data_IF_388765201026
#
_entry.id   IF_388765201026
#
_cell.length_a   1.000
_cell.length_b   1.000
_cell.length_c   1.000
_cell.angle_alpha   90.00
_cell.angle_beta   90.00
_cell.angle_gamma   90.00
#
_symmetry.space_group_name_H-M   'P 1'
#
loop_
_entity.id
_entity.type
_entity.pdbx_description
1 polymer ?
#
# COMPACT_ATOMS: atom_id res chain seq x y z
N UNK A 1 6.47 10.12 9.19
CA UNK A 1 4.93 9.42 8.42
C UNK A 1 3.82 10.51 8.76
N UNK A 2 2.67 10.56 7.89
CA UNK A 2 1.95 12.05 7.55
C UNK A 2 0.87 11.36 8.74
N UNK A 3 0.31 12.01 9.10
CA UNK A 3 -0.88 11.89 10.31
C UNK A 3 -2.02 11.58 8.80
N UNK A 4 -2.19 10.45 9.10
CA UNK A 4 -3.40 10.05 7.99
C UNK A 4 -4.66 9.31 8.52
N UNK A 5 -6.17 9.31 8.22
CA UNK A 5 -6.74 8.34 8.55
C UNK A 5 -7.61 7.35 7.64
N UNK A 6 -7.17 6.48 7.28
CA UNK A 6 -7.34 5.51 6.30
C UNK A 6 -9.21 4.66 6.58
N UNK A 7 -9.86 4.99 5.84
CA UNK A 7 -11.02 3.86 5.73
C UNK A 7 -11.80 3.04 4.37
N UNK A 8 -12.40 2.02 4.81
CA UNK A 8 -12.75 1.44 3.77
C UNK A 8 -14.46 1.24 3.72
N UNK A 9 -14.95 0.91 2.26
CA UNK A 9 -16.33 1.23 1.84
C UNK A 9 -16.85 0.49 3.22
N UNK A 10 -16.83 -0.44 3.79
CA UNK A 10 -17.80 -1.08 4.82
C UNK A 10 -17.61 0.15 6.58
N UNK A 11 -16.64 0.71 6.06
CA UNK A 11 -16.96 1.83 7.63
C UNK A 11 -15.25 1.30 8.23
N UNK A 12 -14.84 0.01 8.41
CA UNK A 12 -14.06 0.19 9.42
C UNK A 12 -12.21 1.14 8.72
N UNK A 13 -12.06 1.68 9.83
CA UNK A 13 -11.08 2.76 9.48
C UNK A 13 -9.73 2.95 10.73
N UNK A 14 -8.52 3.08 10.34
CA UNK A 14 -7.06 2.80 10.88
C UNK A 14 -6.54 4.05 11.02
N UNK A 15 -5.78 4.65 11.75
CA UNK A 15 -4.77 6.02 11.41
C UNK A 15 -3.35 5.13 11.50
N UNK A 16 -2.43 5.82 10.44
CA UNK A 16 -0.96 5.64 10.03
C UNK A 16 -0.44 5.66 11.37
N UNK A 17 -0.41 6.39 12.36
CA UNK A 17 0.07 6.29 13.37
C UNK A 17 -0.25 4.83 14.49
N UNK A 18 -1.40 4.62 14.50
CA UNK A 18 -2.11 3.36 15.16
C UNK A 18 -0.63 1.88 14.55
N UNK A 19 0.09 1.75 13.38
CA UNK A 19 0.67 0.98 12.64
C UNK A 19 2.65 1.38 13.21
N UNK A 20 3.01 1.98 13.91
CA UNK A 20 4.27 1.96 14.27
C UNK A 20 4.39 0.97 15.33
N UNK A 21 5.77 0.97 15.27
CA UNK A 21 6.19 -0.63 16.39
C UNK A 21 6.67 -1.60 15.13
N UNK A 22 6.38 -1.63 14.03
CA UNK A 22 6.86 -2.67 12.95
C UNK A 22 6.88 -1.52 11.78
N UNK A 23 7.92 -2.40 10.68
CA UNK A 23 8.15 -1.36 9.76
C UNK A 23 6.86 -1.93 8.66
N UNK A 24 6.47 -0.88 7.93
CA UNK A 24 5.21 -0.47 6.80
C UNK A 24 5.46 0.43 5.84
N UNK A 25 4.87 -0.50 4.74
CA UNK A 25 5.29 -0.20 3.71
C UNK A 25 3.78 0.17 3.05
N UNK A 26 4.03 1.47 1.93
CA UNK A 26 2.54 1.89 1.96
C UNK A 26 2.85 1.74 0.32
N UNK A 27 1.56 1.63 -0.44
CA UNK A 27 1.59 0.94 -1.49
C UNK A 27 0.15 1.82 -2.10
N UNK A 28 0.15 2.60 -3.29
CA UNK A 28 -0.26 3.56 -3.66
C UNK A 28 -0.57 2.86 -4.97
N UNK A 29 -2.01 2.42 -5.74
CA UNK A 29 -2.37 1.40 -6.62
C UNK A 29 -3.99 2.20 -6.85
N UNK A 30 -4.43 2.11 -7.96
CA UNK A 30 -5.80 1.90 -8.44
C UNK A 30 -6.37 0.74 -9.37
N UNK A 31 -7.83 0.42 -9.20
CA UNK A 31 -8.02 -0.47 -10.26
C UNK A 31 -7.95 -0.13 -11.73
N UNK A 32 -7.71 0.69 -12.40
CA UNK A 32 -7.25 1.33 -13.79
C UNK A 32 -5.77 1.17 -14.04
N UNK A 33 -5.25 1.10 -13.02
CA UNK A 33 -3.84 1.07 -13.20
C UNK A 33 -3.30 -0.93 -13.25
N UNK A 34 -2.73 -1.09 -14.64
CA UNK A 34 -2.65 -2.05 -15.44
C UNK A 34 -1.21 -2.62 -14.31
N UNK A 35 -0.39 -1.84 -14.18
CA UNK A 35 1.22 -2.16 -13.50
C UNK A 35 0.49 -2.46 -11.98
N UNK A 36 0.18 -1.38 -11.38
CA UNK A 36 -0.64 -1.86 -9.70
C UNK A 36 -1.11 -2.63 -9.47
N UNK A 37 -1.89 -3.33 -10.66
CA UNK A 37 -2.58 -4.67 -10.59
C UNK A 37 -1.21 -5.91 -10.67
N UNK A 38 -0.75 -5.73 -11.46
CA UNK A 38 0.12 -6.90 -11.38
C UNK A 38 1.21 -7.19 -10.54
N UNK A 39 1.31 -5.94 -9.57
CA UNK A 39 1.76 -6.28 -8.38
C UNK A 39 1.23 -7.04 -7.36
N UNK A 40 0.09 -7.01 -6.87
CA UNK A 40 -1.09 -7.22 -5.86
C UNK A 40 -0.78 -8.41 -5.59
N UNK A 41 -0.50 -9.39 -6.26
CA UNK A 41 -0.14 -10.68 -5.87
C UNK A 41 1.50 -11.02 -5.40
N UNK A 42 2.28 -10.37 -5.64
CA UNK A 42 3.69 -10.10 -4.89
C UNK A 42 3.31 -9.43 -3.22
N UNK A 43 2.63 -8.06 -3.42
CA UNK A 43 2.55 -7.57 -2.04
C UNK A 43 1.40 -8.27 -1.53
N UNK A 44 0.76 -9.10 -1.78
CA UNK A 44 -0.52 -9.72 -0.97
C UNK A 44 0.83 -10.76 -0.16
N UNK A 45 1.52 -11.44 -0.33
CA UNK A 45 2.85 -12.15 -0.40
C UNK A 45 3.39 -11.99 0.66
N UNK A 46 4.19 -11.07 0.94
CA UNK A 46 4.79 -9.91 1.44
C UNK A 46 3.68 -9.51 2.75
N UNK A 47 3.12 -9.52 2.26
CA UNK A 47 1.80 -9.14 3.87
C UNK A 47 1.72 -10.27 4.29
N UNK A 48 1.36 -11.67 3.27
CA UNK A 48 1.28 -12.83 4.21
C UNK A 48 2.17 -13.78 4.78
N UNK A 49 3.93 -13.14 4.70
CA UNK A 49 5.05 -13.49 5.31
C UNK A 49 4.76 -12.99 6.82
N UNK A 50 4.35 -11.56 6.89
CA UNK A 50 3.86 -11.11 8.41
C UNK A 50 5.10 -10.16 8.94
N UNK A 51 6.81 -9.67 8.50
CA UNK A 51 7.44 -9.52 8.59
C UNK A 51 7.74 -7.99 7.90
N UNK A 52 6.81 -7.40 7.63
CA UNK A 52 6.42 -6.04 7.56
C UNK A 52 4.83 -6.28 7.72
N UNK A 53 4.25 -4.45 7.81
CA UNK A 53 2.74 -4.16 7.40
C UNK A 53 2.92 -3.87 5.94
N UNK A 54 1.67 -4.13 5.02
CA UNK A 54 1.51 -4.03 4.07
C UNK A 54 0.50 -3.02 3.51
N UNK A 55 0.22 -1.90 3.57
CA UNK A 55 -0.84 -1.11 3.14
C UNK A 55 -1.10 -0.58 1.90
N UNK A 56 -1.77 -1.33 0.97
CA UNK A 56 -2.38 -1.06 0.02
C UNK A 56 -3.50 0.17 -0.26
N UNK A 57 -3.53 1.09 -0.67
CA UNK A 57 -4.47 1.86 -0.70
C UNK A 57 -4.76 2.87 -1.94
N UNK A 58 -6.03 2.29 -1.97
CA UNK A 58 -6.86 2.32 -4.04
C UNK A 58 -7.21 3.97 -3.91
N UNK A 59 -6.33 4.75 -5.08
CA UNK A 59 -6.08 5.87 -5.17
C UNK A 59 -7.92 6.31 -6.42
N UNK A 60 -8.78 5.32 -6.87
CA UNK A 60 -9.84 5.37 -7.21
C UNK A 60 -10.99 6.51 -6.64
N UNK A 61 -11.28 6.95 -7.55
CA UNK A 61 -11.98 8.20 -7.29
C UNK A 61 -13.66 8.28 -7.12
N UNK A 62 -13.73 7.13 -8.02
CA UNK A 62 -15.12 6.81 -7.48
C UNK A 62 -15.58 5.58 -8.30
N UNK A 63 -16.69 4.90 -7.64
CA UNK A 63 -17.14 3.57 -7.25
C UNK A 63 -16.27 2.65 -6.49
N UNK A 64 -15.49 3.47 -5.29
CA UNK A 64 -15.04 2.76 -4.19
C UNK A 64 -15.52 1.59 -3.29
N UNK A 65 -16.30 1.17 -3.93
CA UNK A 65 -17.31 -0.03 -3.23
C UNK A 65 -17.01 -0.96 -4.20
N UNK A 66 -16.14 -0.85 -4.89
CA UNK A 66 -16.00 -2.17 -5.68
C UNK A 66 -14.28 -2.68 -5.95
N UNK A 67 -13.54 -1.91 -4.71
CA UNK A 67 -11.92 -2.09 -4.74
C UNK A 67 -12.25 -3.36 -3.85
N UNK A 68 -13.23 -3.38 -2.88
CA UNK A 68 -12.55 -4.85 -2.02
C UNK A 68 -13.20 -6.17 -3.01
N UNK A 69 -14.39 -5.93 -3.99
CA UNK A 69 -14.73 -7.61 -4.61
C UNK A 69 -13.55 -7.37 -5.84
N UNK A 70 -12.76 -6.15 -6.47
CA UNK A 70 -11.89 -6.58 -6.77
C UNK A 70 -10.30 -7.12 -6.51
N UNK A 71 -10.48 -6.88 -5.31
CA UNK A 71 -9.15 -7.97 -4.79
C UNK A 71 -9.67 -8.97 -4.73
N UNK A 72 -10.67 -9.39 -3.64
CA UNK A 72 -11.17 -11.01 -4.17
C UNK A 72 -11.41 -11.93 -5.47
N UNK A 73 -11.55 -10.85 -6.53
CA UNK A 73 -11.74 -11.03 -7.69
C UNK A 73 -10.60 -11.30 -8.44
N UNK A 74 -9.33 -10.79 -8.01
CA UNK A 74 -8.12 -10.76 -8.49
C UNK A 74 -7.05 -11.82 -7.28
N UNK A 75 -7.78 -12.31 -6.46
CA UNK A 75 -7.40 -13.94 -5.51
C UNK A 75 -6.67 -13.25 -4.66
N UNK A 76 -6.60 -11.87 -4.01
CA UNK A 76 -6.20 -10.82 -3.42
C UNK A 76 -6.73 -11.76 -1.59
N UNK A 77 -5.99 -12.52 -0.71
CA UNK A 77 -6.76 -12.77 0.53
C UNK A 77 -5.80 -11.98 1.52
N UNK A 78 -4.87 -10.96 1.48
CA UNK A 78 -4.33 -10.84 2.91
C UNK A 78 -4.72 -9.36 2.78
N UNK A 79 -3.92 -8.50 1.90
CA UNK A 79 -4.19 -7.02 1.97
C UNK A 79 -5.72 -6.75 1.47
N UNK A 80 -5.90 -5.23 2.61
CA UNK A 80 -7.26 -5.05 2.84
C UNK A 80 -7.47 -3.48 1.79
N UNK A 81 -8.82 -3.45 1.40
CA UNK A 81 -9.74 -2.33 0.34
C UNK A 81 -9.55 -0.86 1.26
N UNK A 82 -8.13 -0.61 1.77
CA UNK A 82 -7.97 0.76 2.04
C UNK A 82 -8.65 1.68 1.03
N UNK A 83 -9.37 2.88 1.02
CA UNK A 83 -9.97 3.78 0.40
C UNK A 83 -8.93 5.25 0.44
N UNK A 84 -8.26 6.15 -0.09
CA UNK A 84 -8.43 7.61 -0.31
C UNK A 84 -9.05 8.06 -1.26
N UNK A 85 -10.25 8.02 -1.39
CA UNK A 85 -10.99 8.40 -2.80
C UNK A 85 -10.79 10.37 -3.21
N UNK A 86 -9.98 10.78 -2.09
CA UNK A 86 -10.01 12.68 -2.13
C UNK A 86 -8.42 12.41 -2.64
N UNK A 87 -7.72 11.81 -3.02
CA UNK A 87 -6.13 11.66 -3.22
C UNK A 87 -5.35 12.70 -3.01
N UNK A 88 -5.56 12.11 -1.04
CA UNK A 88 -4.91 12.89 -0.31
C UNK A 88 -3.31 12.46 0.06
N UNK A 89 -3.09 11.63 -0.14
CA UNK A 89 -1.75 10.41 -0.11
C UNK A 89 -1.22 11.05 -1.43
N UNK A 90 -1.14 10.61 -2.60
CA UNK A 90 -0.81 11.44 -3.69
C UNK A 90 -0.01 12.50 -3.30
N UNK A 91 -0.79 13.60 -3.05
CA UNK A 91 -0.45 14.89 -2.68
C UNK A 91 0.11 14.89 -1.81
N UNK A 92 0.23 14.14 -0.44
CA UNK A 92 0.98 14.18 0.29
C UNK A 92 2.43 13.72 0.04
N UNK A 93 2.28 12.87 -0.58
CA UNK A 93 3.44 12.02 -1.14
C UNK A 93 4.45 12.73 -2.07
N UNK A 94 3.38 13.76 -2.70
CA UNK A 94 4.22 14.48 -4.07
C UNK A 94 4.05 13.43 -5.30
N UNK A 95 3.34 12.34 -5.12
CA UNK A 95 3.54 11.66 -5.57
C UNK A 95 2.87 11.38 -7.77
N UNK A 96 3.85 11.40 -8.74
CA UNK A 96 3.69 11.91 -9.96
C UNK A 96 2.53 10.98 -10.85
N UNK A 97 2.91 9.64 -10.11
CA UNK A 97 2.67 8.25 -10.65
C UNK A 97 2.54 7.16 -9.96
N UNK A 98 1.58 6.24 -10.21
CA UNK A 98 1.07 5.16 -9.54
C UNK A 98 1.57 4.01 -10.71
N UNK A 99 2.17 2.86 -9.83
CA UNK A 99 2.08 3.05 -8.65
C UNK A 99 3.11 3.53 -7.85
N UNK A 100 3.17 4.12 -6.63
CA UNK A 100 4.00 4.69 -5.66
C UNK A 100 3.97 4.14 -4.67
N UNK A 101 5.16 3.19 -3.85
CA UNK A 101 5.55 2.90 -2.47
C UNK A 101 6.35 3.78 -1.86
N UNK A 102 6.02 3.88 -0.50
CA UNK A 102 6.87 4.20 0.49
C UNK A 102 7.06 3.04 1.74
N UNK A 103 8.60 3.37 2.22
CA UNK A 103 8.93 2.05 3.35
C UNK A 103 9.07 3.00 4.56
N UNK A 104 8.37 2.70 5.49
CA UNK A 104 8.76 3.72 6.94
C UNK A 104 9.46 2.47 7.85
N UNK A 105 10.31 2.83 8.32
CA UNK A 105 10.63 2.03 9.62
C UNK A 105 9.77 2.04 10.44
N UNK A 106 9.93 0.93 11.81
CA UNK A 106 8.95 0.69 13.40
C UNK A 106 8.79 1.72 13.59
N UNK A 107 9.61 3.06 13.39
CA UNK A 107 9.42 4.21 14.11
C UNK A 107 8.56 5.05 13.54
N UNK A 108 8.32 4.97 12.60
CA UNK A 108 7.22 5.41 11.52
C UNK A 108 8.11 6.91 10.51
N UNK A 109 9.96 6.26 10.49
CA UNK A 109 10.37 7.66 9.62
C UNK A 109 10.58 6.91 8.27
N UNK A 110 10.52 7.69 7.61
CA UNK A 110 10.28 7.40 5.87
C UNK A 110 12.14 6.61 5.85
N UNK A 111 12.01 5.24 4.71
CA UNK A 111 13.45 4.78 4.94
C UNK A 111 13.69 5.14 2.91
N UNK A 112 12.45 4.60 2.25
CA UNK A 112 12.82 4.83 0.88
C UNK A 112 11.26 5.18 0.22
N UNK A 113 10.98 5.72 -1.26
CA UNK A 113 10.47 5.81 -1.57
C UNK A 113 10.54 5.74 -2.81
N UNK A 114 9.74 4.72 -3.87
CA UNK A 114 9.90 4.36 -4.98
C UNK A 114 8.59 4.81 -5.71
N UNK A 115 8.67 5.27 -7.11
CA UNK A 115 7.68 5.94 -8.06
C UNK A 115 7.69 5.04 -9.44
N UNK A 116 6.56 4.41 -9.91
CA UNK A 116 6.69 3.03 -10.76
C UNK A 116 6.75 1.77 -10.69
N UNK A 117 6.38 1.00 -11.40
CA UNK A 117 6.49 -0.28 -10.66
C UNK A 117 7.47 -1.02 -10.31
N UNK A 118 7.87 -2.18 -9.79
CA UNK A 118 8.82 -2.74 -8.97
C UNK A 118 8.20 -4.56 -8.86
N UNK A 119 9.42 -4.95 -9.42
CA UNK A 119 9.57 -6.43 -9.22
C UNK A 119 9.44 -6.82 -7.81
N UNK A 120 8.24 -6.95 -6.68
CA UNK A 120 8.34 -7.14 -5.45
C UNK A 120 8.81 -8.35 -5.08
N UNK A 121 8.93 -9.54 -5.52
CA UNK A 121 9.28 -10.94 -5.18
C UNK A 121 10.54 -11.54 -5.45
N UNK A 122 11.39 -10.05 -6.39
CA UNK A 122 13.10 -10.36 -6.37
C UNK A 122 13.72 -10.53 -4.97
N UNK A 123 15.16 -10.76 -5.29
CA UNK A 123 15.89 -10.91 -4.24
C UNK A 123 16.54 -9.31 -4.01
N UNK A 124 16.70 -8.55 -4.52
CA UNK A 124 17.15 -7.21 -4.78
C UNK A 124 16.20 -6.25 -3.88
N UNK A 125 14.80 -6.69 -4.45
CA UNK A 125 13.33 -5.92 -3.28
C UNK A 125 13.70 -6.40 -1.64
N UNK A 126 13.93 -7.65 -1.90
CA UNK A 126 14.04 -8.25 -0.40
C UNK A 126 15.12 -7.53 0.72
N UNK A 127 16.20 -7.36 -0.17
CA UNK A 127 17.38 -6.80 0.22
C UNK A 127 16.86 -5.02 1.13
N UNK A 128 15.93 -4.72 0.12
CA UNK A 128 15.33 -2.57 0.23
C UNK A 128 14.75 -3.39 1.42
N UNK A 129 13.66 -4.33 1.64
CA UNK A 129 12.30 -4.03 2.52
C UNK A 129 13.36 -4.43 4.16
N UNK A 130 14.58 -5.19 3.87
CA UNK A 130 15.17 -5.53 5.11
C UNK A 130 15.91 -3.79 6.03
N UNK A 131 15.53 -3.01 4.93
CA UNK A 131 16.89 -1.74 5.48
C UNK A 131 15.54 -1.04 6.59
N UNK A 132 14.55 -1.32 6.51
CA UNK A 132 13.48 -0.89 7.59
C UNK A 132 13.33 -1.79 8.82
N UNK A 133 14.38 -2.87 8.74
CA UNK A 133 14.61 -3.00 10.56
C UNK A 133 14.33 -4.83 10.50
#
# INVERSE_FOLDING_TARGET
MPEFKLSDAAGKSITLASLKGKPLLINLWATWCAPCIAELPQLDAIAAAGKLRVLTVSQDTAKTEKVAPFLTDHGIKVLEPWLDPENELISQFNAGDLPTSVLYDAQGKEVWRISGPRDWASAETADLLKEAG
#
